data_IF_388134040980
#
_entry.id   IF_388134040980
#
_cell.length_a   1.000
_cell.length_b   1.000
_cell.length_c   1.000
_cell.angle_alpha   90.00
_cell.angle_beta   90.00
_cell.angle_gamma   90.00
#
_symmetry.space_group_name_H-M   'P 1'
#
loop_
_entity.id
_entity.type
_entity.pdbx_description
1 polymer ?
#
# COMPACT_ATOMS: atom_id res chain seq x y z
N UNK A 1 -27.12 -19.57 11.74
CA UNK A 1 -27.77 -18.60 11.54
C UNK A 1 -27.94 -18.58 10.08
N UNK A 2 -29.82 -18.15 9.80
CA UNK A 2 -30.68 -18.22 8.67
C UNK A 2 -30.44 -16.69 8.47
N UNK A 3 -29.96 -16.24 7.09
CA UNK A 3 -29.71 -15.24 6.67
C UNK A 3 -30.51 -14.63 5.36
N UNK A 4 -31.32 -15.52 5.49
CA UNK A 4 -32.93 -15.69 3.84
C UNK A 4 -31.78 -15.27 3.03
N UNK A 5 -32.01 -14.02 2.44
CA UNK A 5 -31.42 -13.32 0.97
C UNK A 5 -29.73 -12.94 1.11
N UNK A 6 -29.54 -12.96 2.57
CA UNK A 6 -27.91 -12.31 2.49
C UNK A 6 -27.17 -13.38 2.62
N UNK A 7 -25.81 -13.07 2.44
CA UNK A 7 -24.82 -13.94 2.39
C UNK A 7 -23.95 -13.12 3.30
N UNK A 8 -23.16 -14.17 4.26
CA UNK A 8 -21.67 -13.42 5.39
C UNK A 8 -20.89 -13.78 4.98
N UNK A 9 -19.54 -12.59 4.70
CA UNK A 9 -18.44 -13.07 4.40
C UNK A 9 -17.46 -12.38 5.20
N UNK A 10 -16.50 -13.11 5.05
CA UNK A 10 -15.35 -12.38 5.71
C UNK A 10 -15.01 -10.32 5.54
N UNK A 11 -14.72 -9.97 6.29
CA UNK A 11 -14.40 -8.05 6.37
C UNK A 11 -13.61 -8.02 5.19
N UNK A 12 -13.97 -7.00 4.45
CA UNK A 12 -12.89 -6.55 3.57
C UNK A 12 -11.44 -6.24 4.32
N UNK A 13 -10.24 -6.30 3.29
CA UNK A 13 -9.02 -5.58 4.18
C UNK A 13 -8.12 -5.01 2.65
N UNK A 14 -8.56 -3.85 3.34
CA UNK A 14 -7.80 -2.70 2.43
C UNK A 14 -5.83 -3.00 2.27
N UNK A 15 -5.30 -3.42 1.41
CA UNK A 15 -3.69 -3.79 2.05
C UNK A 15 -2.89 -2.74 1.51
N UNK A 16 -3.57 -1.75 0.85
CA UNK A 16 -3.30 -0.28 0.64
C UNK A 16 -3.58 1.06 0.95
N UNK A 17 -3.87 2.23 1.61
CA UNK A 17 -4.54 3.55 1.35
C UNK A 17 -3.17 4.51 1.46
N UNK A 18 -3.95 5.67 1.45
CA UNK A 18 -3.12 7.03 1.93
C UNK A 18 -4.64 7.82 2.62
N UNK A 19 -5.13 7.34 4.12
CA UNK A 19 -6.11 7.43 4.27
C UNK A 19 -6.59 8.98 4.75
N UNK A 20 -6.00 9.75 4.91
CA UNK A 20 -6.34 11.65 5.40
C UNK A 20 -6.35 11.89 3.83
N UNK A 21 -5.61 11.36 2.58
CA UNK A 21 -5.64 11.84 1.34
C UNK A 21 -7.43 12.02 1.10
N UNK A 22 -8.39 11.28 1.55
CA UNK A 22 -9.74 11.64 1.41
C UNK A 22 -9.83 13.05 1.41
N UNK A 23 -9.59 14.02 2.17
CA UNK A 23 -9.48 15.54 2.35
C UNK A 23 -8.46 16.50 0.95
N UNK A 24 -8.02 15.29 -0.34
CA UNK A 24 -7.53 15.94 -1.21
C UNK A 24 -8.04 15.30 -2.69
N UNK A 25 -9.16 14.44 -2.31
CA UNK A 25 -10.04 13.84 -3.29
C UNK A 25 -10.27 14.86 -4.63
N UNK A 26 -10.47 14.73 -5.58
CA UNK A 26 -10.55 15.63 -6.88
C UNK A 26 -9.44 16.37 -6.95
N UNK A 27 -8.59 16.64 -6.24
CA UNK A 27 -7.66 18.14 -6.47
C UNK A 27 -7.05 18.50 -7.58
N UNK A 28 -6.32 17.23 -8.36
CA UNK A 28 -5.94 17.04 -9.41
C UNK A 28 -6.03 16.23 -10.45
N UNK A 29 -6.84 16.11 -11.38
CA UNK A 29 -7.19 14.68 -11.81
C UNK A 29 -6.73 14.95 -12.94
N UNK A 30 -6.72 13.31 -14.00
CA UNK A 30 -6.09 13.36 -15.06
C UNK A 30 -4.61 13.87 -15.38
N UNK A 31 -3.24 13.75 -14.61
CA UNK A 31 -2.26 14.19 -14.90
C UNK A 31 -1.40 12.73 -14.22
N UNK A 32 -0.25 13.21 -15.53
CA UNK A 32 0.97 11.81 -15.33
C UNK A 32 1.49 11.63 -13.16
N UNK A 33 1.54 10.78 -13.06
CA UNK A 33 1.76 10.58 -11.44
C UNK A 33 3.21 11.62 -11.11
N UNK A 34 4.31 11.58 -11.65
CA UNK A 34 5.06 12.59 -11.43
C UNK A 34 5.29 14.24 -11.33
N UNK A 35 3.64 14.74 -12.65
CA UNK A 35 3.41 16.10 -12.49
C UNK A 35 2.06 16.15 -11.33
N UNK A 36 1.76 15.27 -11.11
CA UNK A 36 0.61 15.14 -9.90
C UNK A 36 1.33 15.08 -8.49
N UNK A 37 1.80 14.15 -8.66
CA UNK A 37 2.81 14.48 -6.96
C UNK A 37 3.38 15.62 -6.62
N UNK A 38 4.40 16.67 -7.84
CA UNK A 38 5.35 16.94 -7.70
C UNK A 38 4.65 18.65 -7.77
N UNK A 39 3.48 18.91 -9.01
CA UNK A 39 2.84 20.46 -9.12
C UNK A 39 1.76 20.12 -8.40
N UNK A 40 1.18 19.26 -7.88
CA UNK A 40 -0.03 19.68 -7.00
C UNK A 40 0.20 19.29 -5.53
N UNK A 41 0.04 17.72 -5.22
CA UNK A 41 0.09 16.73 -4.17
C UNK A 41 0.46 17.73 -2.82
N UNK A 42 2.71 17.19 -3.39
CA UNK A 42 3.41 17.76 -2.49
C UNK A 42 3.04 19.44 -1.99
N UNK A 43 2.83 19.95 -2.80
CA UNK A 43 2.75 21.49 -2.43
C UNK A 43 1.48 21.45 -1.23
N UNK A 44 0.52 21.45 -0.97
CA UNK A 44 -0.32 20.65 -0.87
C UNK A 44 0.11 20.26 0.31
N UNK A 45 0.23 19.03 0.97
CA UNK A 45 0.49 18.52 1.48
C UNK A 45 1.72 19.26 2.67
N UNK A 46 2.49 19.65 1.76
CA UNK A 46 3.88 20.62 3.26
C UNK A 46 3.35 21.83 3.34
N UNK A 47 1.76 22.60 2.83
CA UNK A 47 1.27 23.62 3.50
C UNK A 47 0.12 23.08 4.61
N UNK A 48 -0.72 22.08 4.49
CA UNK A 48 -2.07 21.86 5.08
C UNK A 48 -1.97 20.50 6.02
N UNK A 49 -0.54 19.88 5.71
CA UNK A 49 -0.51 18.20 6.39
C UNK A 49 -0.19 17.92 7.90
N UNK A 50 -0.97 17.81 8.93
CA UNK A 50 -0.75 18.21 10.08
C UNK A 50 -1.93 17.53 10.95
N UNK A 51 -1.28 17.17 12.36
CA UNK A 51 -2.17 16.30 13.03
C UNK A 51 -3.45 16.63 12.76
N UNK A 52 -4.37 17.48 12.91
CA UNK A 52 -5.56 18.06 12.69
C UNK A 52 -6.24 17.20 11.00
N UNK A 53 -5.03 17.77 10.00
CA UNK A 53 -5.55 17.17 9.00
C UNK A 53 -5.95 15.79 8.84
N UNK A 54 -4.72 15.07 9.35
CA UNK A 54 -4.61 13.54 9.32
C UNK A 54 -5.93 13.41 10.28
N UNK A 55 -5.98 13.44 11.40
CA UNK A 55 -6.81 13.13 12.07
C UNK A 55 -8.63 13.41 11.02
N UNK A 56 -8.77 14.32 11.09
CA UNK A 56 -10.34 14.50 10.14
C UNK A 56 -9.95 13.62 9.02
N UNK A 57 -9.20 13.93 7.85
CA UNK A 57 -9.20 12.86 7.11
C UNK A 57 -9.19 11.21 7.27
N UNK A 58 -8.23 11.00 7.94
CA UNK A 58 -8.47 9.38 8.67
C UNK A 58 -9.97 9.17 9.18
N UNK A 59 -10.27 9.86 9.72
CA UNK A 59 -11.98 9.47 9.98
C UNK A 59 -13.10 9.32 8.71
N UNK A 60 -12.59 10.80 8.26
CA UNK A 60 -13.47 10.56 7.03
C UNK A 60 -13.53 9.04 6.20
N UNK A 61 -12.04 8.68 5.88
CA UNK A 61 -11.62 7.65 5.06
C UNK A 61 -12.21 6.25 5.73
N UNK A 62 -12.11 6.16 7.44
CA UNK A 62 -12.37 5.24 7.98
C UNK A 62 -13.63 5.11 8.02
N UNK A 63 -15.03 6.37 8.26
CA UNK A 63 -16.53 6.07 8.04
C UNK A 63 -16.59 5.44 6.42
N UNK A 64 -16.02 5.80 5.12
CA UNK A 64 -16.24 4.99 3.73
C UNK A 64 -15.77 4.22 4.31
N UNK A 65 -14.65 3.77 4.37
CA UNK A 65 -14.38 1.70 3.94
C UNK A 65 -15.23 1.21 5.38
N UNK A 66 -16.20 1.44 6.22
CA UNK A 66 -16.59 0.45 7.39
C UNK A 66 -17.99 0.66 6.80
N UNK A 67 -18.31 1.34 5.57
CA UNK A 67 -19.72 1.80 4.74
C UNK A 67 -19.50 0.67 3.63
N UNK A 68 -18.30 0.66 3.50
CA UNK A 68 -17.99 -0.41 2.19
C UNK A 68 -17.54 -1.40 2.71
N UNK A 69 -17.63 -1.91 3.93
CA UNK A 69 -17.33 -3.62 4.16
C UNK A 69 -16.14 -3.63 4.76
N UNK A 70 -15.28 -2.69 4.34
CA UNK A 70 -13.85 -2.94 4.86
C UNK A 70 -13.55 -2.51 6.50
N UNK A 71 -12.71 -3.90 6.84
CA UNK A 71 -12.74 -3.75 8.41
C UNK A 71 -11.49 -3.97 9.08
N UNK A 72 -10.57 -3.76 8.24
CA UNK A 72 -9.05 -3.68 8.58
C UNK A 72 -8.34 -3.06 6.91
N UNK A 73 -7.65 -2.12 7.44
CA UNK A 73 -6.60 -1.07 6.72
C UNK A 73 -5.42 -1.18 6.65
N UNK A 74 -4.29 -1.46 5.74
CA UNK A 74 -2.88 -1.00 5.74
C UNK A 74 -2.58 0.63 5.40
N UNK A 75 -2.05 1.53 5.95
CA UNK A 75 -1.77 2.72 5.87
C UNK A 75 -0.70 3.26 5.80
N UNK A 76 0.07 4.17 4.78
CA UNK A 76 0.65 5.09 4.36
C UNK A 76 1.00 5.96 4.26
N UNK A 77 1.36 6.86 4.97
CA UNK A 77 0.84 8.52 5.55
C UNK A 77 2.13 9.27 6.76
N UNK A 78 1.94 10.51 6.61
CA UNK A 78 2.74 11.38 7.94
C UNK A 78 1.59 11.18 9.09
N UNK A 79 1.98 11.32 10.26
CA UNK A 79 1.24 11.10 12.21
C UNK A 79 0.42 10.02 11.56
N UNK A 80 1.20 8.89 11.74
CA UNK A 80 0.75 7.40 11.79
C UNK A 80 0.28 7.03 12.86
N UNK A 81 0.74 7.81 14.18
CA UNK A 81 0.01 8.08 15.83
C UNK A 81 -1.36 8.70 15.28
N UNK A 82 -1.28 9.37 14.89
CA UNK A 82 -2.58 10.28 14.81
C UNK A 82 -3.92 9.31 14.06
N UNK A 83 -3.35 8.85 13.32
CA UNK A 83 -4.26 7.11 12.24
C UNK A 83 -4.46 6.81 12.90
N UNK A 84 -3.52 5.83 13.78
CA UNK A 84 -3.57 4.92 15.16
C UNK A 84 -4.98 5.44 16.21
N UNK A 85 -4.80 6.54 16.66
CA UNK A 85 -5.55 6.85 17.75
C UNK A 85 -7.31 7.28 17.18
N UNK A 86 -7.27 7.44 15.96
CA UNK A 86 -8.42 7.73 14.90
C UNK A 86 -8.75 6.20 14.71
N UNK A 87 -8.02 5.21 14.60
CA UNK A 87 -8.65 3.58 14.21
C UNK A 87 -9.00 3.62 15.71
N UNK A 88 -8.29 3.61 16.67
CA UNK A 88 -9.09 3.03 17.98
C UNK A 88 -10.17 3.31 18.37
N UNK A 89 -10.34 4.95 18.39
CA UNK A 89 -11.64 5.49 18.52
C UNK A 89 -13.30 5.20 17.96
N UNK A 90 -12.27 4.91 16.38
CA UNK A 90 -13.56 4.60 15.43
C UNK A 90 -13.79 2.91 15.54
N UNK A 91 -12.89 2.43 16.27
CA UNK A 91 -12.85 0.79 16.33
C UNK A 91 -13.04 -0.49 14.96
N UNK A 92 -11.28 0.20 13.94
CA UNK A 92 -11.38 -0.56 12.86
C UNK A 92 -10.03 -0.96 13.00
N UNK A 93 -9.78 -1.95 12.63
CA UNK A 93 -8.24 -2.55 12.63
C UNK A 93 -7.45 -1.42 11.66
N UNK A 94 -6.45 -1.72 12.06
CA UNK A 94 -5.19 -0.92 11.14
C UNK A 94 -4.08 -1.33 11.46
N UNK A 95 -3.22 -1.39 9.95
CA UNK A 95 -1.63 -1.76 9.98
C UNK A 95 -1.06 -0.17 9.72
N UNK A 96 -0.60 0.46 10.56
CA UNK A 96 -0.06 2.00 10.03
C UNK A 96 1.23 2.07 9.86
N UNK A 97 1.97 2.69 8.91
CA UNK A 97 2.96 2.61 8.26
C UNK A 97 3.66 3.50 9.05
N UNK A 98 4.93 2.91 9.11
CA UNK A 98 6.15 3.76 9.79
C UNK A 98 6.64 4.33 8.66
N UNK A 99 5.80 5.44 8.63
CA UNK A 99 6.82 6.21 6.92
C UNK A 99 8.44 6.79 6.87
N UNK A 100 8.76 6.46 6.37
CA UNK A 100 10.38 6.99 6.01
C UNK A 100 10.46 7.90 3.96
N UNK A 101 11.23 9.48 4.82
CA UNK A 101 11.29 9.91 3.38
C UNK A 101 13.23 10.28 3.50
N UNK A 102 13.95 10.44 2.48
CA UNK A 102 15.38 10.99 2.80
C UNK A 102 15.15 12.10 3.05
N UNK A 103 13.94 12.81 2.65
CA UNK A 103 13.96 14.67 2.91
C UNK A 103 12.52 15.04 3.77
N UNK A 104 13.20 16.25 4.18
CA UNK A 104 12.42 16.44 5.18
C UNK A 104 10.45 16.83 5.15
N UNK A 105 9.63 16.56 5.88
CA UNK A 105 8.42 16.96 5.88
C UNK A 105 8.31 17.66 7.03
N UNK A 106 6.32 17.93 6.96
CA UNK A 106 5.90 18.38 8.56
C UNK A 106 6.03 17.52 9.46
N UNK A 107 6.14 15.95 8.91
CA UNK A 107 6.39 14.99 10.15
C UNK A 107 7.56 14.94 11.20
N UNK A 108 9.07 14.99 10.08
CA UNK A 108 10.51 14.83 10.40
C UNK A 108 11.04 15.13 9.94
N UNK A 109 12.30 15.96 10.08
CA UNK A 109 13.43 16.47 9.44
C UNK A 109 14.68 15.99 9.11
N UNK A 110 14.60 14.40 9.32
CA UNK A 110 15.62 13.45 8.83
C UNK A 110 15.44 11.85 9.21
N UNK A 111 15.89 11.20 8.27
CA UNK A 111 16.20 9.91 8.80
C UNK A 111 16.16 9.17 10.04
N UNK A 112 16.59 10.04 11.05
CA UNK A 112 16.33 9.21 12.38
C UNK A 112 15.48 9.79 12.99
N UNK A 113 15.19 10.95 12.61
CA UNK A 113 13.52 11.50 13.36
C UNK A 113 12.69 10.77 12.92
N UNK A 114 12.69 10.56 11.86
CA UNK A 114 11.68 9.66 11.43
C UNK A 114 12.10 8.21 12.03
N UNK A 115 12.83 7.27 12.15
CA UNK A 115 12.64 6.50 12.78
C UNK A 115 12.59 5.83 14.17
N UNK A 116 13.36 7.10 14.40
CA UNK A 116 13.06 7.31 16.20
C UNK A 116 11.76 7.26 16.26
N UNK A 117 10.72 8.03 15.87
CA UNK A 117 9.29 8.57 15.71
C UNK A 117 8.36 7.18 15.57
N UNK A 118 8.77 6.17 14.50
CA UNK A 118 8.23 5.28 14.31
C UNK A 118 8.51 3.73 15.47
N UNK A 119 10.10 3.96 15.77
CA UNK A 119 10.24 3.36 16.90
C UNK A 119 9.15 3.27 17.75
N UNK A 120 9.03 4.53 18.83
CA UNK A 120 8.62 4.73 19.57
C UNK A 120 7.39 4.16 19.55
N UNK A 121 6.59 4.69 18.30
CA UNK A 121 4.70 4.56 17.70
C UNK A 121 5.07 3.14 17.52
N UNK A 122 5.61 2.02 17.63
CA UNK A 122 5.60 0.82 17.98
C UNK A 122 5.48 -0.12 18.92
N UNK A 123 6.33 0.65 19.56
CA UNK A 123 6.19 0.40 21.90
C UNK A 123 5.03 0.47 21.95
N UNK A 124 4.69 1.96 21.22
CA UNK A 124 3.05 2.04 22.05
C UNK A 124 1.85 1.29 21.55
N UNK A 125 2.12 0.44 20.90
CA UNK A 125 1.60 -0.19 19.77
C UNK A 125 1.50 -1.52 20.48
N UNK A 126 2.18 -2.41 21.19
CA UNK A 126 2.60 -3.62 21.16
C UNK A 126 1.40 -4.49 22.06
N UNK A 127 0.83 -4.00 22.79
CA UNK A 127 -0.17 -4.05 23.26
C UNK A 127 -1.53 -3.99 22.60
N UNK A 128 -1.75 -3.28 21.79
CA UNK A 128 -2.96 -3.04 20.97
C UNK A 128 -3.66 -3.91 20.68
N UNK A 129 -4.96 -4.33 20.60
CA UNK A 129 -5.58 -5.09 19.86
C UNK A 129 -6.24 -5.11 18.30
N UNK A 130 -6.18 -3.70 18.01
CA UNK A 130 -6.74 -3.12 17.02
C UNK A 130 -5.50 -2.51 15.85
N UNK A 131 -4.70 -1.95 16.45
CA UNK A 131 -3.68 -1.77 15.65
C UNK A 131 -2.31 -1.94 15.63
N UNK A 132 -1.62 -2.33 14.21
CA UNK A 132 0.25 -2.59 14.07
C UNK A 132 0.59 -1.72 13.59
N UNK A 133 2.07 -2.04 13.79
CA UNK A 133 2.83 -1.41 12.50
C UNK A 133 3.44 -1.75 11.67
N UNK A 134 3.50 -1.30 10.68
CA UNK A 134 4.71 -1.94 9.64
C UNK A 134 5.98 -0.65 9.49
N UNK A 135 7.54 -1.26 8.48
CA UNK A 135 8.02 0.09 8.27
C UNK A 135 6.96 0.35 6.71
N UNK A 136 6.97 1.58 6.21
CA UNK A 136 6.40 2.19 5.28
C UNK A 136 7.55 3.00 4.70
N UNK A 137 8.78 2.13 4.43
CA UNK A 137 9.71 3.35 3.62
C UNK A 137 8.83 3.70 1.91
N UNK A 138 8.83 5.00 1.52
CA UNK A 138 7.55 5.00 0.65
C UNK A 138 8.23 4.30 -0.62
N UNK A 139 9.22 4.79 -1.22
CA UNK A 139 9.39 4.50 -2.65
C UNK A 139 11.61 3.97 -2.86
N UNK A 140 11.70 3.01 -3.50
CA UNK A 140 12.88 2.87 -3.90
C UNK A 140 14.05 4.46 -4.43
N UNK A 141 12.89 5.18 -4.70
CA UNK A 141 13.66 6.79 -5.21
C UNK A 141 13.51 7.51 -4.37
N UNK A 142 12.94 7.53 -3.27
CA UNK A 142 12.64 8.74 -2.03
C UNK A 142 13.54 8.05 -0.89
N UNK A 143 13.91 7.06 -0.56
CA UNK A 143 14.80 6.56 0.34
C UNK A 143 16.01 5.25 -0.29
N UNK A 144 16.83 6.50 0.34
CA UNK A 144 18.44 5.74 -0.09
C UNK A 144 18.43 4.08 0.10
N UNK A 145 19.49 4.01 -0.40
CA UNK A 145 19.94 2.44 -0.10
C UNK A 145 20.45 2.02 1.21
N UNK A 146 21.09 3.19 1.97
CA UNK A 146 21.87 3.15 2.92
C UNK A 146 20.08 3.11 4.03
N UNK A 147 19.36 3.96 4.11
CA UNK A 147 18.09 4.18 4.75
C UNK A 147 17.37 2.63 4.87
N UNK A 148 17.40 1.87 3.01
CA UNK A 148 16.56 0.65 2.97
C UNK A 148 17.42 -0.05 3.82
N UNK A 149 18.53 -0.40 3.84
CA UNK A 149 19.23 -1.37 4.32
C UNK A 149 18.97 -1.26 5.69
N UNK A 150 18.82 -0.34 6.81
CA UNK A 150 18.83 0.05 7.67
C UNK A 150 16.89 -0.17 8.29
N UNK A 151 16.41 0.08 7.38
CA UNK A 151 14.87 -0.51 7.56
C UNK A 151 14.59 -2.15 7.80
N UNK A 152 15.21 -2.68 6.78
CA UNK A 152 15.49 -4.55 6.57
C UNK A 152 16.12 -4.60 7.51
N UNK A 153 17.31 -4.48 8.51
CA UNK A 153 17.54 -4.85 9.50
C UNK A 153 16.55 -4.76 11.04
N UNK A 154 15.70 -3.18 10.77
CA UNK A 154 14.63 -3.41 12.11
C UNK A 154 13.75 -4.05 11.30
N UNK A 155 13.72 -4.58 11.00
CA UNK A 155 12.24 -4.74 10.42
C UNK A 155 12.21 -6.87 10.77
N UNK A 156 13.74 -7.19 10.35
CA UNK A 156 13.79 -8.47 10.45
C UNK A 156 14.15 -8.52 12.03
N UNK A 157 15.08 -7.85 12.77
CA UNK A 157 14.96 -7.80 14.11
C UNK A 157 13.67 -7.47 15.25
N UNK A 158 12.60 -7.20 14.62
CA UNK A 158 11.17 -6.65 15.22
C UNK A 158 10.43 -7.24 14.67
N UNK A 159 10.81 -8.56 13.89
CA UNK A 159 9.82 -8.94 13.07
C UNK A 159 8.54 -8.27 12.18
N UNK A 160 8.92 -6.53 11.58
CA UNK A 160 7.80 -6.53 11.18
C UNK A 160 7.44 -6.56 9.40
N UNK A 161 6.67 -5.76 9.05
CA UNK A 161 6.12 -6.18 7.21
C UNK A 161 6.78 -5.00 6.98
N UNK A 162 7.33 -4.79 5.91
CA UNK A 162 7.58 -3.28 5.30
C UNK A 162 6.74 -3.56 3.89
N UNK A 163 6.53 -2.15 3.83
CA UNK A 163 5.48 -1.81 3.30
C UNK A 163 5.85 -0.32 1.79
N UNK A 164 6.34 -0.84 0.76
CA UNK A 164 6.56 0.22 -0.18
C UNK A 164 5.98 -0.11 -1.65
N UNK A 165 5.83 1.30 -2.14
CA UNK A 165 5.85 1.21 -3.91
C UNK A 165 6.94 1.08 -4.27
N UNK A 166 6.77 0.50 -5.33
CA UNK A 166 7.32 -0.28 -6.42
C UNK A 166 6.94 -0.93 -7.77
N UNK A 167 7.75 -0.22 -8.74
CA UNK A 167 7.49 -0.46 -10.05
C UNK A 167 6.13 -0.06 -10.77
N UNK A 168 5.91 1.25 -10.30
CA UNK A 168 4.31 1.97 -10.20
C UNK A 168 4.11 2.16 -11.72
N UNK A 169 5.13 3.35 -12.13
CA UNK A 169 5.26 3.53 -13.97
C UNK A 169 6.21 2.99 -14.52
N UNK A 170 6.68 2.97 -15.91
CA UNK A 170 7.32 2.71 -16.55
C UNK A 170 8.51 3.74 -17.02
N UNK A 171 8.18 5.03 -16.41
CA UNK A 171 9.04 6.18 -16.33
C UNK A 171 9.94 5.99 -15.14
N UNK A 172 9.37 5.81 -14.12
CA UNK A 172 10.28 5.16 -12.55
C UNK A 172 10.75 4.21 -12.85
N UNK A 173 10.88 3.39 -13.54
CA UNK A 173 11.41 1.86 -13.30
C UNK A 173 12.68 2.36 -14.40
N UNK A 174 12.14 2.69 -16.02
CA UNK A 174 13.32 3.50 -16.37
C UNK A 174 14.46 4.54 -15.91
N UNK A 175 13.78 5.11 -15.09
CA UNK A 175 15.11 6.69 -14.70
C UNK A 175 15.59 5.88 -13.51
N UNK A 176 15.01 4.60 -12.84
CA UNK A 176 15.58 4.50 -11.46
C UNK A 176 16.90 3.65 -12.30
N UNK A 177 16.78 2.71 -13.11
CA UNK A 177 17.60 1.94 -13.64
C UNK A 177 18.69 2.52 -14.54
N UNK A 178 18.07 3.99 -14.96
CA UNK A 178 18.97 4.78 -15.31
C UNK A 178 19.91 5.48 -14.46
N UNK A 179 19.58 5.31 -13.51
CA UNK A 179 20.74 6.33 -12.11
C UNK A 179 20.76 5.45 -10.92
N UNK A 180 21.13 4.17 -11.19
CA UNK A 180 21.39 3.42 -10.42
C UNK A 180 21.99 1.75 -11.00
N UNK A 181 21.99 1.33 -12.44
CA UNK A 181 22.05 0.68 -12.96
C UNK A 181 21.45 -0.81 -12.99
N UNK A 182 20.28 -0.72 -12.16
CA UNK A 182 19.52 -2.05 -11.76
C UNK A 182 17.89 -1.50 -11.75
N UNK A 183 17.30 -2.57 -11.58
CA UNK A 183 15.29 -2.04 -11.57
C UNK A 183 15.24 -1.92 -9.77
N UNK A 184 14.39 -1.20 -9.57
CA UNK A 184 13.80 -1.12 -8.32
C UNK A 184 13.51 -2.65 -7.49
N UNK A 185 13.08 -3.33 -7.95
CA UNK A 185 13.04 -4.40 -7.40
C UNK A 185 14.26 -5.66 -6.99
N UNK A 186 14.71 -5.49 -8.21
CA UNK A 186 16.66 -6.21 -8.32
C UNK A 186 17.61 -5.19 -7.08
N UNK A 187 17.03 -3.85 -6.63
CA UNK A 187 17.39 -3.13 -5.78
C UNK A 187 17.30 -3.74 -4.57
N UNK A 188 16.11 -3.88 -3.86
CA UNK A 188 15.57 -4.39 -2.73
C UNK A 188 16.47 -5.72 -2.65
N UNK A 189 15.82 -6.76 -3.31
CA UNK A 189 16.81 -8.28 -3.55
C UNK A 189 18.16 -7.51 -2.78
N UNK A 190 18.86 -6.61 -3.55
CA UNK A 190 20.40 -6.52 -3.34
C UNK A 190 20.37 -6.41 -1.63
N UNK A 191 19.68 -5.67 -1.50
CA UNK A 191 19.52 -4.77 -0.05
C UNK A 191 18.91 -5.48 1.15
N UNK A 192 18.49 -6.78 0.70
CA UNK A 192 17.63 -8.09 1.61
C UNK A 192 16.52 -7.40 1.62
N UNK A 193 15.73 -6.33 1.23
CA UNK A 193 14.35 -6.58 1.77
C UNK A 193 12.92 -7.29 1.02
N UNK A 194 13.76 -7.83 0.27
CA UNK A 194 12.73 -9.05 -1.06
C UNK A 194 12.94 -10.56 -0.20
N UNK A 195 12.00 -10.43 0.57
CA UNK A 195 11.55 -11.41 1.63
C UNK A 195 9.99 -11.75 1.56
N UNK A 196 9.54 -12.60 2.76
CA UNK A 196 8.33 -12.79 2.96
C UNK A 196 7.66 -11.61 4.02
N UNK A 197 8.77 -10.47 4.42
CA UNK A 197 7.69 -9.62 5.02
C UNK A 197 7.48 -8.33 4.17
N UNK A 198 8.19 -8.55 2.88
CA UNK A 198 7.76 -7.26 1.46
C UNK A 198 6.22 -7.41 1.47
N UNK A 199 5.64 -6.19 1.37
CA UNK A 199 4.50 -6.03 0.48
C UNK A 199 4.59 -4.94 -0.49
N UNK A 200 5.05 -5.37 -1.63
CA UNK A 200 5.15 -4.30 -2.85
C UNK A 200 3.93 -3.67 -3.47
N UNK A 201 3.75 -2.28 -3.55
CA UNK A 201 2.44 -2.13 -3.96
C UNK A 201 2.71 -1.52 -5.84
N UNK A 202 1.54 -1.90 -6.16
CA UNK A 202 1.66 -1.17 -7.86
C UNK A 202 1.67 -2.84 -8.79
N UNK A 203 3.07 -2.92 -8.51
CA UNK A 203 3.82 -3.60 -9.14
C UNK A 203 3.59 -4.12 -10.85
N UNK A 204 2.94 -2.77 -11.60
CA UNK A 204 2.45 -2.94 -12.96
C UNK A 204 3.70 -3.22 -14.02
N UNK A 205 4.91 -3.63 -13.48
CA UNK A 205 5.76 -2.88 -14.81
C UNK A 205 6.88 -3.94 -14.43
N UNK A 206 6.41 -5.78 -14.40
CA UNK A 206 7.15 -6.39 -13.78
C UNK A 206 7.27 -7.45 -15.22
N UNK A 207 8.61 -7.99 -15.10
CA UNK A 207 9.48 -9.03 -15.88
C UNK A 207 9.26 -10.41 -15.31
N UNK A 208 8.87 -11.10 -16.27
CA UNK A 208 8.65 -12.99 -16.25
C UNK A 208 9.43 -13.22 -14.85
N UNK A 209 10.79 -13.19 -14.77
CA UNK A 209 11.73 -12.78 -13.94
C UNK A 209 11.64 -12.49 -12.40
N UNK A 210 11.06 -11.78 -12.56
CA UNK A 210 10.80 -11.15 -11.19
C UNK A 210 9.73 -11.44 -10.46
N UNK A 211 8.60 -11.78 -11.22
CA UNK A 211 7.26 -12.44 -10.78
C UNK A 211 8.10 -14.05 -9.70
N UNK A 212 8.58 -14.64 -10.43
CA UNK A 212 9.52 -15.97 -9.80
C UNK A 212 10.50 -15.56 -8.94
N UNK A 213 10.89 -14.28 -8.65
CA UNK A 213 11.69 -14.11 -7.53
C UNK A 213 10.35 -13.39 -6.42
N UNK A 214 9.87 -13.16 -6.65
CA UNK A 214 8.22 -12.94 -5.99
C UNK A 214 8.04 -13.59 -4.88
N UNK A 215 7.65 -14.88 -6.14
CA UNK A 215 7.54 -16.26 -5.48
C UNK A 215 7.97 -17.23 -4.43
N UNK A 216 9.64 -17.16 -5.18
CA UNK A 216 10.57 -17.63 -4.04
C UNK A 216 10.63 -16.81 -3.04
N UNK A 217 10.72 -15.73 -2.56
CA UNK A 217 10.87 -14.78 -1.45
C UNK A 217 9.77 -14.70 -0.80
N UNK A 218 8.93 -15.59 -1.37
CA UNK A 218 7.44 -15.26 -0.76
C UNK A 218 6.65 -14.20 -0.17
N UNK A 219 6.99 -13.00 -0.95
CA UNK A 219 6.46 -11.92 -1.15
C UNK A 219 5.17 -11.51 -1.54
N UNK A 220 4.44 -10.56 -0.82
CA UNK A 220 3.32 -9.89 -1.01
C UNK A 220 3.21 -8.72 -1.89
N UNK A 221 2.03 -8.81 -2.81
CA UNK A 221 1.86 -7.76 -3.87
C UNK A 221 0.57 -6.63 -3.69
N UNK A 222 0.74 -5.84 -3.08
CA UNK A 222 -0.62 -4.98 -2.86
C UNK A 222 -1.37 -4.63 -4.46
N UNK A 223 -2.34 -4.96 -5.16
CA UNK A 223 -2.86 -4.58 -6.34
C UNK A 223 -3.82 -3.41 -6.07
N UNK A 224 -3.45 -2.03 -6.86
CA UNK A 224 -4.11 -0.96 -6.81
C UNK A 224 -5.07 -0.64 -8.53
N UNK A 225 -6.15 -1.43 -8.58
CA UNK A 225 -6.42 -1.49 -10.29
C UNK A 225 -7.10 -0.12 -10.67
N UNK A 226 -7.42 0.36 -9.73
CA UNK A 226 -8.27 1.76 -9.71
C UNK A 226 -7.02 2.82 -10.19
N UNK A 227 -6.29 3.05 -9.08
CA UNK A 227 -5.27 3.94 -8.99
C UNK A 227 -4.59 3.48 -10.10
N UNK A 228 -4.02 2.66 -10.14
CA UNK A 228 -3.00 2.35 -11.69
C UNK A 228 -3.64 2.87 -12.84
N UNK A 229 -5.34 2.47 -13.52
CA UNK A 229 -5.95 2.97 -14.24
C UNK A 229 -6.03 4.82 -14.08
N UNK A 230 -6.06 5.08 -13.08
CA UNK A 230 -6.63 6.56 -13.53
C UNK A 230 -5.07 7.39 -13.24
N UNK A 231 -4.04 7.28 -13.04
CA UNK A 231 -2.87 7.47 -13.30
C UNK A 231 -2.35 7.00 -14.84
N UNK A 232 -2.65 6.32 -15.40
CA UNK A 232 -2.07 5.21 -16.69
C UNK A 232 -0.58 4.78 -16.12
N UNK A 233 -0.99 4.67 -14.73
CA UNK A 233 0.87 4.00 -14.12
C UNK A 233 0.84 2.32 -15.11
N UNK A 234 -0.10 2.13 -15.58
CA UNK A 234 0.24 0.40 -16.19
C UNK A 234 -0.46 -0.51 -15.74
N UNK A 235 -0.39 -1.68 -15.78
CA UNK A 235 -1.26 -3.05 -15.37
C UNK A 235 -0.21 -4.21 -14.58
N UNK A 236 -0.99 -4.14 -13.50
CA UNK A 236 -0.44 -4.97 -12.51
C UNK A 236 -0.88 -6.44 -13.15
N UNK A 237 0.78 -7.32 -13.29
CA UNK A 237 -0.26 -8.58 -14.44
C UNK A 237 -1.00 -9.73 -12.85
N UNK A 238 -1.86 -8.93 -12.05
CA UNK A 238 -2.59 -9.93 -10.88
C UNK A 238 -2.38 -11.59 -11.40
N UNK A 239 -2.73 -11.95 -12.29
CA UNK A 239 -3.26 -13.30 -12.74
C UNK A 239 -2.17 -14.29 -12.76
N UNK A 240 -0.97 -13.81 -13.94
CA UNK A 240 0.45 -14.14 -13.44
C UNK A 240 0.66 -14.43 -12.00
N UNK A 241 0.90 -13.32 -11.09
CA UNK A 241 1.56 -13.39 -9.64
C UNK A 241 0.67 -14.22 -8.86
N UNK A 242 -0.88 -14.62 -8.79
CA UNK A 242 -1.46 -15.72 -8.23
C UNK A 242 -1.09 -16.65 -8.81
N UNK A 243 -1.04 -16.99 -10.21
CA UNK A 243 -0.41 -18.65 -10.71
C UNK A 243 0.95 -19.22 -10.49
N UNK A 244 1.80 -17.65 -10.27
CA UNK A 244 2.79 -18.36 -9.60
C UNK A 244 3.10 -18.41 -8.53
N UNK A 245 1.87 -18.17 -7.45
CA UNK A 245 1.55 -18.48 -6.14
C UNK A 245 2.10 -17.17 -4.90
N UNK A 246 2.46 -16.20 -5.94
CA UNK A 246 2.52 -14.50 -5.18
C UNK A 246 0.98 -14.46 -4.53
N UNK A 247 1.14 -13.98 -2.83
CA UNK A 247 0.21 -13.61 -2.23
C UNK A 247 -0.22 -12.11 -2.75
N UNK A 248 -1.11 -12.08 -3.62
CA UNK A 248 -1.87 -10.61 -4.23
C UNK A 248 -3.01 -10.73 -3.28
N UNK A 249 -2.70 -9.38 -2.22
CA UNK A 249 -3.82 -8.49 -1.99
C UNK A 249 -4.36 -7.57 -2.16
N UNK A 250 -5.54 -6.68 -2.66
CA UNK A 250 -6.09 -5.47 -2.72
C UNK A 250 -6.26 -4.32 -2.19
N UNK A 251 -5.72 -3.21 -2.23
CA UNK A 251 -5.74 -1.76 -2.20
C UNK A 251 -6.49 -0.46 -2.91
N UNK A 252 -6.75 0.06 -2.48
CA UNK A 252 -7.86 1.18 -3.32
C UNK A 252 -6.69 1.94 -3.34
N UNK A 253 -5.63 2.34 -2.72
CA UNK A 253 -4.42 3.50 -2.38
C UNK A 253 -5.43 4.87 -1.99
N UNK A 254 -4.93 5.49 -2.01
CA UNK A 254 -5.46 6.86 -1.89
C UNK A 254 -6.67 7.37 -2.41
N UNK A 255 -7.84 8.44 -1.81
CA UNK A 255 -8.23 8.71 -2.15
C UNK A 255 -8.56 9.82 -3.44
N UNK A 256 -7.23 10.44 -3.01
CA UNK A 256 -6.37 11.43 -4.40
C UNK A 256 -5.98 10.86 -5.74
N UNK A 257 -5.57 9.61 -5.72
CA UNK A 257 -5.04 8.73 -6.51
C UNK A 257 -5.91 7.67 -7.51
N UNK A 258 -6.99 7.84 -5.97
CA UNK A 258 -8.30 6.93 -6.93
C UNK A 258 -9.64 7.59 -7.02
N UNK A 259 -9.92 8.30 -6.37
CA UNK A 259 -11.27 8.98 -6.39
C UNK A 259 -12.44 8.51 -5.28
N UNK A 260 -12.28 6.90 -4.45
CA UNK A 260 -13.19 6.81 -3.47
C UNK A 260 -11.92 5.65 -2.38
N UNK A 261 -12.69 4.74 -1.65
CA UNK A 261 -11.99 3.85 -0.90
C UNK A 261 -12.91 2.48 -0.94
N UNK A 262 -13.71 2.40 -2.29
CA UNK A 262 -14.47 1.47 -1.92
C UNK A 262 -13.69 -0.25 -2.42
N UNK A 263 -13.59 -0.71 -1.70
CA UNK A 263 -13.00 -2.51 -1.99
C UNK A 263 -13.57 -3.15 -3.04
N UNK A 264 -15.00 -3.16 -3.33
CA UNK A 264 -15.75 -3.71 -4.11
C UNK A 264 -15.89 -3.18 -5.25
N UNK A 265 -15.54 -1.81 -5.62
CA UNK A 265 -15.42 -1.28 -7.09
C UNK A 265 -13.92 -1.98 -7.61
N UNK A 266 -12.77 -1.93 -6.57
CA UNK A 266 -11.61 -2.36 -7.20
C UNK A 266 -11.65 -3.98 -7.25
N UNK A 267 -12.44 -4.84 -6.46
CA UNK A 267 -12.50 -6.07 -6.71
C UNK A 267 -13.16 -5.97 -8.29
N UNK A 268 -14.44 -5.21 -8.62
CA UNK A 268 -14.73 -5.63 -10.01
C UNK A 268 -13.97 -5.11 -11.34
N UNK A 269 -12.71 -3.97 -10.81
CA UNK A 269 -12.29 -3.85 -11.83
C UNK A 269 -10.56 -4.89 -11.91
N UNK A 270 -10.27 -5.29 -11.06
CA UNK A 270 -9.32 -5.87 -10.95
C UNK A 270 -9.67 -7.36 -11.52
N UNK A 271 -11.17 -8.36 -11.43
CA UNK A 271 -11.36 -9.54 -12.41
C UNK A 271 -11.61 -9.06 -13.75
N UNK A 272 -11.75 -7.85 -13.65
CA UNK A 272 -12.11 -7.63 -14.91
C UNK A 272 -11.23 -7.01 -15.80
N UNK A 273 -10.14 -6.33 -15.37
CA UNK A 273 -9.04 -5.65 -15.75
C UNK A 273 -7.66 -7.45 -16.13
N UNK A 274 -7.84 -8.30 -14.68
CA UNK A 274 -7.22 -9.13 -15.30
C UNK A 274 -7.50 -10.20 -16.08
N UNK A 275 -8.61 -10.38 -16.40
CA UNK A 275 -9.51 -11.23 -17.94
C UNK A 275 -8.56 -10.38 -19.16
N UNK A 276 -8.74 -9.31 -19.75
CA UNK A 276 -8.46 -8.33 -20.19
C UNK A 276 -7.24 -8.69 -20.72
N UNK A 277 -6.01 -8.17 -19.52
CA UNK A 277 -4.79 -8.55 -19.17
C UNK A 277 -4.03 -9.70 -19.68
N UNK A 278 -4.94 -10.83 -18.96
CA UNK A 278 -4.18 -12.49 -19.72
C UNK A 278 -4.82 -12.93 -21.00
N UNK A 279 -5.95 -11.87 -21.47
CA UNK A 279 -6.25 -12.52 -22.67
C UNK A 279 -7.13 -13.72 -22.91
N UNK A 280 -7.53 -14.02 -21.51
CA UNK A 280 -8.58 -15.34 -21.03
C UNK A 280 -9.90 -15.00 -20.21
N UNK A 281 -10.76 -15.14 -20.70
CA UNK A 281 -11.84 -14.90 -19.47
C UNK A 281 -12.05 -15.77 -18.09
N UNK A 282 -11.32 -17.11 -18.17
CA UNK A 282 -10.92 -17.26 -17.15
C UNK A 282 -10.17 -17.27 -15.84
N UNK A 283 -9.52 -16.01 -16.26
CA UNK A 283 -8.42 -15.70 -15.49
C UNK A 283 -9.30 -14.48 -14.43
N UNK A 284 -8.45 -14.68 -13.52
CA UNK A 284 -8.93 -14.07 -11.93
C UNK A 284 -10.61 -13.39 -11.78
N UNK A 285 -11.01 -14.84 -11.61
CA UNK A 285 -12.52 -15.72 -11.43
C UNK A 285 -12.83 -14.60 -9.98
N UNK A 286 -14.20 -14.20 -9.69
CA UNK A 286 -14.62 -13.53 -8.61
C UNK A 286 -14.14 -13.65 -7.07
N UNK A 287 -14.36 -15.36 -6.87
CA UNK A 287 -14.26 -15.76 -5.80
C UNK A 287 -12.77 -15.78 -5.81
N UNK A 288 -11.45 -15.97 -6.42
CA UNK A 288 -10.12 -15.72 -6.47
C UNK A 288 -10.15 -14.27 -6.27
N UNK A 289 -10.85 -12.85 -6.76
CA UNK A 289 -10.25 -12.25 -5.99
C UNK A 289 -10.99 -10.93 -4.91
N UNK A 290 -12.46 -12.07 -4.23
CA UNK A 290 -12.44 -11.84 -2.95
C UNK A 290 -12.10 -12.38 -2.32
N UNK A 291 -11.56 -13.54 -2.49
CA UNK A 291 -9.74 -13.80 -1.38
C UNK A 291 -8.86 -12.93 -1.42
N UNK A 292 -8.62 -12.34 -2.98
CA UNK A 292 -7.21 -11.49 -2.12
C UNK A 292 -7.77 -9.73 -1.24
N UNK A 293 -8.90 -9.77 -1.38
CA UNK A 293 -9.89 -8.55 -0.61
C UNK A 293 -9.66 -9.28 0.64
N UNK A 294 -9.85 -10.31 1.07
CA UNK A 294 -9.98 -11.06 2.20
C UNK A 294 -8.70 -11.93 2.77
N UNK A 295 -8.60 -13.38 3.06
CA UNK A 295 -7.27 -13.96 3.15
C UNK A 295 -6.03 -13.43 2.86
N UNK A 296 -6.19 -12.97 1.54
CA UNK A 296 -5.11 -11.95 0.66
C UNK A 296 -4.63 -10.76 1.70
N UNK A 297 -5.05 -10.27 1.65
CA UNK A 297 -4.96 -9.19 3.17
C UNK A 297 -4.41 -9.68 4.67
N UNK A 298 -5.06 -10.45 4.63
CA UNK A 298 -4.72 -11.16 6.01
C UNK A 298 -3.29 -11.49 6.04
N UNK A 299 -2.78 -12.22 4.83
CA UNK A 299 -1.70 -12.50 4.83
C UNK A 299 -0.69 -11.83 4.78
N UNK A 300 -0.98 -10.96 3.81
CA UNK A 300 -0.16 -9.50 3.46
C UNK A 300 0.30 -8.73 4.59
N UNK A 301 -0.75 -8.56 5.84
CA UNK A 301 -0.99 -8.03 7.07
C UNK A 301 -0.41 -9.17 8.19
N UNK A 302 -0.06 -9.94 8.28
CA UNK A 302 0.23 -10.94 9.51
C UNK A 302 -0.74 -11.61 10.17
N UNK A 303 -1.99 -11.54 9.63
CA UNK A 303 -3.18 -11.61 10.24
C UNK A 303 -3.85 -12.61 10.16
N UNK A 304 -3.26 -13.82 9.57
CA UNK A 304 -3.45 -14.85 9.70
C UNK A 304 -3.92 -15.89 11.35
#
# INVERSE_FOLDING_TARGET
>A
LDLDQHVLIPGLINAHTHASMTLLRGLADDLPLMTWLQDHIWPVEARWVGPDFVNDGAQLAMAEMLRGGTTCFNDMYMFPEVVAAAARACGIRACVGLIAFDFPTGYAQSMDEYLAKGLQLHDDLRADPLVRAAFAPHAPYTVSASALERIGRLADDMDLPIHIHVHETAAEVARFQAEHGCRPLERLEQLGLLSARLLAVHMTQLEPAEIERLAQAGAHVAHCPESNLKLASGFCPAGRLDNAGVNVAIGTDGAASNNDLDLFGELRVAALLGKAVAGDAAALPAARVLRMATLGGARALGLE
#
